data_IF_401646117346
#
_entry.id   IF_401646117346
#
_cell.length_a   1.000
_cell.length_b   1.000
_cell.length_c   1.000
_cell.angle_alpha   90.00
_cell.angle_beta   90.00
_cell.angle_gamma   90.00
#
_symmetry.space_group_name_H-M   'P 1'
#
loop_
_entity.id
_entity.type
_entity.pdbx_description
1 polymer ?
#
# COMPACT_ATOMS: atom_id res chain seq x y z
N UNK A 1 -8.34 19.65 38.59
CA UNK A 1 -10.09 20.46 39.65
C UNK A 1 -8.73 21.32 40.49
N UNK A 2 -8.35 20.94 41.07
CA UNK A 2 -7.59 21.60 42.31
C UNK A 2 -6.65 22.73 41.35
N UNK A 3 -5.83 22.20 40.69
CA UNK A 3 -4.70 23.10 39.56
C UNK A 3 -5.14 24.46 39.82
N UNK A 4 -6.49 24.28 39.16
CA UNK A 4 -6.95 25.19 37.97
C UNK A 4 -7.91 25.98 39.08
N UNK A 5 -8.43 25.45 40.11
CA UNK A 5 -8.86 27.05 41.45
C UNK A 5 -7.75 27.71 41.75
N UNK A 6 -6.75 27.32 42.39
CA UNK A 6 -5.04 27.81 42.38
C UNK A 6 -4.84 29.04 41.38
N UNK A 7 -4.74 28.37 39.84
CA UNK A 7 -4.57 29.14 39.23
C UNK A 7 -5.48 30.74 38.93
N UNK A 8 -6.74 30.60 38.82
CA UNK A 8 -7.86 31.68 38.90
C UNK A 8 -7.69 32.32 39.98
N UNK A 9 -7.31 32.29 41.25
CA UNK A 9 -7.10 32.63 42.40
C UNK A 9 -5.46 33.57 41.96
N UNK A 10 -4.57 33.34 41.51
CA UNK A 10 -3.34 33.52 41.59
C UNK A 10 -3.89 34.30 40.23
N UNK A 11 -4.17 34.40 38.94
CA UNK A 11 -4.45 35.82 38.32
C UNK A 11 -5.64 36.44 38.28
N UNK A 12 -6.42 36.27 39.68
CA UNK A 12 -7.53 37.13 40.00
C UNK A 12 -7.25 38.88 39.76
N UNK A 13 -6.00 39.12 39.92
CA UNK A 13 -5.59 40.51 39.43
C UNK A 13 -4.98 40.93 38.59
N UNK A 14 -5.19 40.61 37.00
CA UNK A 14 -4.57 40.61 36.11
C UNK A 14 -6.42 40.11 35.27
N UNK A 15 -6.53 41.49 33.95
CA UNK A 15 -7.38 41.70 33.05
C UNK A 15 -7.74 40.63 32.66
N UNK A 16 -8.84 40.66 32.00
CA UNK A 16 -9.90 39.27 31.63
C UNK A 16 -8.68 38.35 30.88
N UNK A 17 -8.49 39.11 29.79
CA UNK A 17 -8.16 38.50 28.33
C UNK A 17 -6.69 37.62 28.72
N UNK A 18 -5.90 38.03 29.79
CA UNK A 18 -4.29 37.26 30.11
C UNK A 18 -5.02 36.17 31.39
N UNK A 19 -6.09 36.62 31.76
CA UNK A 19 -6.53 35.15 32.80
C UNK A 19 -7.03 33.85 32.12
N UNK A 20 -7.98 34.68 31.10
CA UNK A 20 -8.44 33.51 29.76
C UNK A 20 -7.02 32.52 29.78
N UNK A 21 -5.90 33.61 29.28
CA UNK A 21 -5.24 33.19 28.43
C UNK A 21 -3.94 32.24 29.18
N UNK A 22 -3.90 32.22 30.25
CA UNK A 22 -3.18 31.69 31.38
C UNK A 22 -3.75 30.71 32.05
N UNK A 23 -5.03 30.61 32.18
CA UNK A 23 -6.30 29.58 32.51
C UNK A 23 -6.11 28.41 31.28
N UNK A 24 -6.23 29.07 29.76
CA UNK A 24 -6.22 28.48 28.88
C UNK A 24 -4.63 27.14 28.84
N UNK A 25 -3.48 28.02 29.24
CA UNK A 25 -2.07 27.25 28.99
C UNK A 25 -1.43 27.81 28.10
N UNK A 26 -0.18 27.49 27.76
CA UNK A 26 0.37 27.82 26.12
C UNK A 26 0.03 26.81 25.45
N UNK A 27 -0.43 27.47 24.76
CA UNK A 27 -0.91 26.46 23.20
C UNK A 27 -0.15 26.38 22.52
N UNK A 28 0.79 25.30 22.85
CA UNK A 28 2.10 24.79 22.37
C UNK A 28 1.99 23.87 21.36
N UNK A 29 1.95 24.30 19.78
CA UNK A 29 2.04 24.32 18.91
C UNK A 29 3.54 23.76 17.95
N UNK A 30 3.47 22.30 17.88
CA UNK A 30 4.67 21.69 17.64
C UNK A 30 4.37 22.42 16.00
N UNK A 31 5.49 23.33 15.66
CA UNK A 31 5.72 23.35 14.00
C UNK A 31 6.90 22.53 13.34
N UNK A 32 6.46 22.08 12.48
CA UNK A 32 7.52 21.09 11.87
C UNK A 32 8.61 22.28 10.82
N UNK A 33 9.62 21.39 11.17
CA UNK A 33 11.20 22.51 10.29
C UNK A 33 10.85 23.43 9.79
N UNK A 34 9.91 23.11 8.85
CA UNK A 34 9.59 23.76 7.33
C UNK A 34 8.46 24.83 7.37
N UNK A 35 7.60 24.60 8.77
CA UNK A 35 6.69 25.73 8.70
C UNK A 35 5.27 25.86 7.78
N UNK A 36 5.54 24.52 7.83
CA UNK A 36 4.25 24.39 6.68
C UNK A 36 2.92 23.27 7.34
N UNK A 37 3.63 22.75 8.29
CA UNK A 37 2.61 22.15 9.27
C UNK A 37 2.41 22.70 10.59
N UNK A 38 1.65 23.07 11.25
CA UNK A 38 1.31 23.04 12.57
C UNK A 38 0.82 21.81 13.36
N UNK A 39 1.51 20.80 13.88
CA UNK A 39 0.81 19.83 14.76
C UNK A 39 0.27 20.38 15.93
N UNK A 40 -0.95 20.82 16.11
CA UNK A 40 -1.18 20.71 17.51
C UNK A 40 -1.53 20.01 18.44
N UNK A 41 -1.33 20.33 19.74
CA UNK A 41 -1.08 19.50 20.84
C UNK A 41 -2.07 18.44 21.21
N UNK A 42 -2.07 17.66 20.79
CA UNK A 42 -3.17 15.97 20.78
C UNK A 42 -3.42 15.87 19.19
N UNK A 43 -3.00 15.90 18.41
CA UNK A 43 -3.39 15.56 16.84
C UNK A 43 -2.93 14.27 16.85
N UNK A 44 -3.36 13.09 17.88
CA UNK A 44 -2.73 11.63 17.32
C UNK A 44 -3.14 11.12 16.43
N UNK A 45 -4.46 11.51 15.78
CA UNK A 45 -5.16 11.20 14.32
C UNK A 45 -3.84 11.49 13.30
N UNK A 46 -3.48 12.88 13.21
CA UNK A 46 -2.12 13.18 12.54
C UNK A 46 -1.39 12.35 11.94
N UNK A 47 -0.85 11.46 13.60
CA UNK A 47 0.09 10.58 13.65
C UNK A 47 -0.05 9.10 13.26
N UNK A 48 -0.71 8.68 14.05
CA UNK A 48 -1.45 7.48 13.90
C UNK A 48 -2.02 6.95 12.71
N UNK A 49 -2.76 7.48 12.08
CA UNK A 49 -3.60 7.19 10.52
C UNK A 49 -2.63 6.49 9.53
N UNK A 50 -1.66 7.09 9.48
CA UNK A 50 -0.69 7.03 8.14
C UNK A 50 0.08 5.59 8.64
N UNK A 51 0.62 5.41 9.82
CA UNK A 51 1.04 4.15 10.44
C UNK A 51 -0.62 2.79 10.21
N UNK A 52 -1.16 3.04 10.64
CA UNK A 52 -2.44 2.26 10.81
C UNK A 52 -2.77 2.02 9.30
N UNK A 53 -2.39 3.41 8.58
CA UNK A 53 -2.98 2.80 6.53
C UNK A 53 -1.87 1.87 5.92
N UNK A 54 -0.72 2.38 6.14
CA UNK A 54 0.39 1.60 6.10
C UNK A 54 0.34 0.05 6.94
N UNK A 55 0.26 -0.28 7.84
CA UNK A 55 -0.18 -1.74 8.41
C UNK A 55 -1.00 -2.17 8.16
N UNK A 56 -2.28 -1.42 7.63
CA UNK A 56 -3.38 -2.61 6.76
C UNK A 56 -2.71 -2.66 5.48
N UNK A 57 -2.56 -1.74 4.71
CA UNK A 57 -1.82 -2.39 3.07
C UNK A 57 -0.49 -3.25 3.77
N UNK A 58 -0.21 -3.25 4.79
CA UNK A 58 0.92 -4.53 4.73
C UNK A 58 0.45 -6.30 4.97
N UNK A 59 -1.05 -5.99 5.88
CA UNK A 59 -1.77 -6.80 6.15
C UNK A 59 -2.18 -7.52 5.06
N UNK A 60 -2.84 -6.52 4.33
CA UNK A 60 -3.36 -7.42 3.37
C UNK A 60 -2.90 -7.62 1.92
N UNK A 61 -1.72 -6.99 1.54
CA UNK A 61 -0.49 -7.50 0.39
C UNK A 61 -0.24 -8.94 0.70
N UNK A 62 0.44 -8.69 2.27
CA UNK A 62 0.93 -10.58 2.70
C UNK A 62 -0.17 -11.18 2.47
N UNK A 63 -1.34 -11.28 3.42
CA UNK A 63 -2.94 -12.36 3.12
C UNK A 63 -3.15 -12.57 1.31
N UNK A 64 -3.74 -11.50 0.34
CA UNK A 64 -4.00 -11.69 -0.57
C UNK A 64 -2.87 -12.38 -1.21
N UNK A 65 -1.69 -12.19 -1.13
CA UNK A 65 0.12 -12.23 -2.18
C UNK A 65 -0.25 -13.88 -2.26
N UNK A 66 -0.28 -14.73 -0.75
CA UNK A 66 -0.92 -16.24 -1.07
C UNK A 66 -2.11 -16.81 -1.41
N UNK A 67 -2.94 -16.16 -1.41
CA UNK A 67 -4.03 -16.83 -2.27
C UNK A 67 -4.04 -16.46 -3.33
N UNK A 68 -3.42 -15.26 -4.18
CA UNK A 68 -3.42 -14.97 -5.41
C UNK A 68 -2.86 -15.92 -6.19
N UNK A 69 -1.55 -16.43 -5.52
CA UNK A 69 -0.47 -17.60 -6.06
C UNK A 69 -1.26 -18.64 -6.07
N UNK A 70 -1.57 -19.15 -5.20
CA UNK A 70 -2.54 -20.45 -5.15
C UNK A 70 -3.35 -20.63 -5.79
N UNK A 71 -4.31 -19.53 -6.65
CA UNK A 71 -5.45 -19.35 -7.06
C UNK A 71 -5.29 -19.49 -8.66
N UNK A 72 -4.50 -19.37 -8.46
CA UNK A 72 -3.28 -19.23 -10.68
C UNK A 72 -2.78 -20.99 -10.53
N UNK A 73 -1.80 -20.92 -9.54
CA UNK A 73 -1.52 -22.41 -9.61
C UNK A 73 -2.87 -23.73 -9.79
N UNK A 74 -3.55 -23.91 -9.20
CA UNK A 74 -4.60 -24.75 -8.51
C UNK A 74 -5.71 -24.77 -9.82
N UNK A 75 -5.90 -23.45 -10.50
CA UNK A 75 -6.31 -23.62 -11.74
C UNK A 75 -5.56 -24.04 -13.26
N UNK A 76 -4.27 -23.95 -13.17
CA UNK A 76 -3.30 -24.88 -13.72
C UNK A 76 -3.38 -26.57 -13.45
N UNK A 77 -3.20 -27.12 -12.13
CA UNK A 77 -3.39 -27.93 -11.74
C UNK A 77 -4.60 -28.84 -12.25
N UNK A 78 -5.62 -28.31 -11.91
CA UNK A 78 -7.18 -28.73 -12.27
C UNK A 78 -7.36 -28.66 -13.72
N UNK A 79 -6.53 -28.18 -14.95
CA UNK A 79 -6.76 -28.06 -16.22
C UNK A 79 -7.75 -27.43 -16.41
N UNK A 80 -8.30 -26.65 -15.26
CA UNK A 80 -9.44 -25.57 -15.52
C UNK A 80 -8.90 -24.13 -16.77
N UNK A 81 -8.02 -24.49 -16.94
CA UNK A 81 -6.92 -22.95 -17.58
C UNK A 81 -7.41 -23.88 -19.04
N UNK A 82 -7.08 -25.35 -19.28
CA UNK A 82 -7.08 -25.63 -21.08
C UNK A 82 -8.58 -25.63 -21.61
N UNK A 83 -9.56 -25.91 -20.58
CA UNK A 83 -11.02 -25.86 -20.96
C UNK A 83 -11.64 -24.10 -21.72
N UNK A 84 -10.89 -23.23 -20.32
CA UNK A 84 -11.05 -22.22 -20.51
C UNK A 84 -10.29 -21.49 -21.88
N UNK A 85 -8.96 -21.93 -22.52
CA UNK A 85 -8.52 -21.12 -23.59
C UNK A 85 -9.03 -21.67 -24.93
N UNK A 86 -10.11 -22.63 -24.98
CA UNK A 86 -10.75 -23.00 -26.08
C UNK A 86 -11.90 -21.49 -26.21
N UNK A 87 -12.43 -21.13 -25.06
CA UNK A 87 -13.58 -20.19 -25.26
C UNK A 87 -13.00 -18.47 -24.79
N UNK A 88 -11.78 -18.62 -24.07
CA UNK A 88 -11.28 -17.38 -24.35
C UNK A 88 -9.66 -16.70 -24.00
N UNK A 89 -9.38 -16.07 -24.73
CA UNK A 89 -7.58 -15.71 -25.03
C UNK A 89 -6.94 -15.60 -23.47
N UNK A 90 -5.95 -16.30 -23.31
CA UNK A 90 -4.97 -16.43 -21.97
C UNK A 90 -4.82 -14.92 -21.65
N UNK A 91 -4.64 -13.75 -22.39
CA UNK A 91 -4.28 -12.70 -21.64
C UNK A 91 -5.82 -11.79 -21.46
N UNK A 92 -7.11 -12.44 -21.76
CA UNK A 92 -8.38 -11.97 -21.83
C UNK A 92 -8.55 -12.90 -20.09
N UNK A 93 -8.37 -13.95 -19.68
CA UNK A 93 -8.41 -14.62 -18.38
C UNK A 93 -7.36 -14.07 -17.55
N UNK A 94 -6.09 -13.65 -17.71
CA UNK A 94 -5.25 -13.06 -16.64
C UNK A 94 -6.21 -11.53 -16.43
N UNK A 95 -6.69 -11.20 -17.57
CA UNK A 95 -6.33 -9.64 -17.33
C UNK A 95 -7.57 -9.52 -16.50
N UNK A 96 -8.86 -10.45 -16.72
CA UNK A 96 -9.89 -10.58 -15.85
C UNK A 96 -10.08 -10.67 -14.69
N UNK A 97 -9.12 -11.82 -14.33
CA UNK A 97 -8.42 -12.63 -12.72
C UNK A 97 -7.85 -11.28 -12.26
N UNK A 98 -6.66 -10.50 -12.99
CA UNK A 98 -5.86 -9.47 -11.90
C UNK A 98 -7.21 -7.90 -11.81
N UNK A 99 -8.58 -8.09 -12.88
CA UNK A 99 -9.66 -7.13 -12.19
C UNK A 99 -10.26 -7.54 -10.86
N UNK A 100 -10.24 -9.00 -11.05
CA UNK A 100 -11.57 -9.58 -10.07
C UNK A 100 -10.70 -9.99 -8.76
N UNK A 101 -9.39 -9.91 -8.60
CA UNK A 101 -8.37 -9.46 -7.79
C UNK A 101 -8.16 -8.51 -7.10
N UNK A 102 -8.17 -7.40 -7.69
CA UNK A 102 -8.04 -5.59 -7.67
C UNK A 102 -9.50 -5.41 -6.68
N UNK A 103 -10.72 -5.84 -7.10
CA UNK A 103 -11.74 -5.73 -6.80
C UNK A 103 -12.13 -6.53 -5.30
N UNK A 104 -11.48 -7.75 -5.03
CA UNK A 104 -11.25 -8.34 -4.04
C UNK A 104 -10.97 -7.99 -2.90
N UNK A 105 -9.70 -7.06 -3.12
CA UNK A 105 -8.75 -6.03 -2.44
C UNK A 105 -9.10 -4.82 -1.84
N UNK A 106 -10.11 -4.59 -2.70
CA UNK A 106 -11.13 -2.91 -2.46
C UNK A 106 -12.08 -3.20 -1.27
N UNK A 107 -12.80 -4.75 -1.71
CA UNK A 107 -13.85 -4.96 -0.30
C UNK A 107 -12.67 -5.08 0.73
N UNK A 108 -11.87 -6.08 0.50
CA UNK A 108 -10.94 -6.18 1.78
C UNK A 108 -10.28 -4.71 2.69
N UNK A 109 -10.37 -3.92 1.72
CA UNK A 109 -9.87 -2.86 2.38
C UNK A 109 -10.97 -1.71 2.57
N UNK A 110 -12.16 -1.69 2.11
CA UNK A 110 -13.35 -1.05 2.69
C UNK A 110 -13.83 -1.78 3.88
N UNK A 111 -13.66 -3.32 4.48
CA UNK A 111 -13.93 -3.73 5.11
C UNK A 111 -13.08 -3.17 6.39
N UNK A 112 -11.94 -3.24 6.25
CA UNK A 112 -10.91 -2.21 7.01
C UNK A 112 -11.22 -0.83 7.63
N UNK A 113 -11.51 -0.11 6.68
CA UNK A 113 -12.13 1.42 7.45
C UNK A 113 -13.29 0.90 7.72
N UNK A 114 -14.75 -0.09 7.73
CA UNK A 114 -15.77 0.67 8.01
C UNK A 114 -15.70 -0.34 9.65
N UNK A 115 -14.66 -1.90 9.69
CA UNK A 115 -14.34 -1.92 11.30
C UNK A 115 -13.69 -0.88 12.08
N UNK A 116 -12.60 -0.05 11.79
CA UNK A 116 -12.03 1.25 12.29
C UNK A 116 -12.99 2.40 12.39
N UNK A 117 -13.76 2.43 11.27
CA UNK A 117 -14.77 3.66 11.68
C UNK A 117 -16.36 3.45 12.85
N UNK A 118 -16.42 2.17 12.47
CA UNK A 118 -17.30 1.65 13.64
C UNK A 118 -16.68 1.54 15.21
N UNK A 119 -15.58 0.86 14.98
CA UNK A 119 -14.99 0.95 16.71
C UNK A 119 -14.81 2.20 17.07
N UNK A 120 -14.23 3.44 16.39
CA UNK A 120 -14.25 4.56 16.34
C UNK A 120 -15.92 4.90 17.40
N UNK A 121 -16.60 5.30 16.09
CA UNK A 121 -17.72 5.11 16.63
C UNK A 121 -18.12 4.80 18.08
N UNK A 122 -18.15 3.52 18.54
CA UNK A 122 -18.14 2.45 19.32
C UNK A 122 -17.48 3.70 20.85
N UNK A 123 -15.80 3.79 20.24
CA UNK A 123 -15.37 4.56 21.41
C UNK A 123 -15.63 6.16 21.63
N UNK A 124 -16.46 6.77 20.89
CA UNK A 124 -16.71 7.79 21.41
C UNK A 124 -18.21 8.18 22.07
N UNK A 125 -19.04 6.74 21.89
CA UNK A 125 -20.12 6.79 22.63
C UNK A 125 -20.25 6.48 23.98
N UNK A 126 -18.92 5.43 24.12
CA UNK A 126 -18.66 4.65 25.82
C UNK A 126 -17.82 5.88 26.43
N UNK A 127 -16.66 6.16 26.09
CA UNK A 127 -15.86 7.32 26.61
C UNK A 127 -15.91 9.10 26.65
N UNK A 128 -16.38 9.67 27.88
CA UNK A 128 -16.93 10.77 27.96
C UNK A 128 -15.49 11.72 27.27
N UNK A 129 -14.10 11.27 27.30
CA UNK A 129 -13.29 11.87 27.24
C UNK A 129 -12.25 11.41 26.14
N UNK A 130 -13.18 10.88 25.39
CA UNK A 130 -12.79 10.57 23.61
C UNK A 130 -12.26 11.29 22.78
N UNK A 131 -10.99 11.47 22.53
CA UNK A 131 -10.02 12.28 21.76
C UNK A 131 -11.21 12.35 20.12
N UNK A 132 -11.53 13.46 19.85
CA UNK A 132 -12.04 13.99 18.99
C UNK A 132 -11.31 13.66 17.25
N UNK A 133 -11.51 12.70 17.10
CA UNK A 133 -10.43 11.97 15.39
C UNK A 133 -10.77 12.47 14.72
N UNK A 134 -10.02 13.92 14.32
CA UNK A 134 -10.26 14.19 12.67
C UNK A 134 -10.19 13.17 11.86
N UNK A 135 -10.70 12.80 10.28
CA UNK A 135 -10.33 11.71 9.72
C UNK A 135 -9.60 12.67 8.38
N UNK A 136 -8.19 12.08 8.20
CA UNK A 136 -7.97 12.60 7.39
C UNK A 136 -7.71 12.25 5.43
N UNK A 137 -9.61 12.98 5.73
CA UNK A 137 -9.29 12.58 4.31
C UNK A 137 -8.67 12.81 2.57
N UNK A 138 -7.90 13.30 2.86
CA UNK A 138 -6.97 13.73 1.70
C UNK A 138 -5.81 12.57 2.13
N UNK A 139 -5.53 12.10 2.94
CA UNK A 139 -4.74 10.97 3.42
C UNK A 139 -5.64 9.76 2.88
N UNK A 140 -6.59 9.64 2.98
CA UNK A 140 -7.90 8.20 2.38
C UNK A 140 -7.79 8.29 0.69
N UNK A 141 -7.95 9.82 0.30
CA UNK A 141 -7.71 9.22 -1.11
C UNK A 141 -6.23 8.92 -1.71
N UNK A 142 -5.53 9.67 -1.18
CA UNK A 142 -3.79 9.15 -1.70
C UNK A 142 -3.67 7.30 -1.17
N UNK A 143 -4.22 6.83 -0.67
CA UNK A 143 -4.34 5.60 -0.02
C UNK A 143 -5.12 4.94 -1.21
N UNK A 144 -6.42 5.25 -1.08
CA UNK A 144 -7.01 4.63 -2.28
C UNK A 144 -6.49 4.82 -3.71
N UNK A 145 -5.77 5.84 -3.99
CA UNK A 145 -5.10 6.36 -5.63
C UNK A 145 -4.22 5.00 -5.45
N UNK A 146 -3.30 5.29 -4.75
CA UNK A 146 -2.24 4.46 -4.63
C UNK A 146 -2.48 3.19 -4.58
N UNK A 147 -3.76 2.79 -3.48
CA UNK A 147 -3.69 1.37 -3.67
C UNK A 147 -3.72 0.34 -4.93
N UNK A 148 -4.47 0.63 -5.82
CA UNK A 148 -4.99 0.28 -7.11
C UNK A 148 -3.65 -0.12 -7.96
N UNK A 149 -2.91 1.09 -8.55
CA UNK A 149 -1.62 0.31 -8.92
C UNK A 149 -0.98 -0.31 -8.07
N UNK A 150 -0.84 0.10 -7.00
CA UNK A 150 0.11 -1.00 -6.37
C UNK A 150 0.00 -2.63 -6.17
N UNK A 151 -1.61 -2.58 -5.90
CA UNK A 151 -2.37 -4.04 -6.10
C UNK A 151 -2.35 -4.70 -7.12
N UNK A 152 -2.52 -3.65 -8.19
CA UNK A 152 -2.15 -4.44 -9.80
C UNK A 152 -0.97 -4.94 -10.14
N UNK A 153 0.65 -4.07 -9.26
CA UNK A 153 1.93 -4.48 -9.35
C UNK A 153 1.58 -6.33 -9.18
N UNK A 154 1.61 -6.13 -7.17
CA UNK A 154 1.56 -7.53 -6.77
C UNK A 154 0.88 -8.49 -7.21
N UNK A 155 -0.30 -8.28 -8.10
CA UNK A 155 -1.17 -9.09 -8.80
C UNK A 155 -0.31 -9.54 -10.07
N UNK A 156 -0.11 -8.83 -10.87
CA UNK A 156 0.72 -9.20 -12.05
C UNK A 156 2.32 -9.84 -11.48
N UNK A 157 2.80 -9.57 -10.28
CA UNK A 157 4.27 -10.28 -9.98
C UNK A 157 3.43 -12.13 -9.57
N UNK A 158 2.74 -11.92 -8.72
CA UNK A 158 1.69 -13.09 -8.20
C UNK A 158 1.56 -14.19 -9.31
N UNK A 159 0.85 -13.12 -10.27
CA UNK A 159 0.30 -14.04 -11.51
C UNK A 159 1.05 -14.75 -12.55
N UNK A 160 2.60 -13.54 -12.57
CA UNK A 160 3.14 -14.17 -13.50
C UNK A 160 3.94 -15.60 -12.72
N UNK A 161 4.91 -15.58 -11.69
CA UNK A 161 5.20 -16.57 -10.86
C UNK A 161 3.94 -17.83 -10.47
N UNK A 162 2.92 -17.71 -10.54
CA UNK A 162 1.86 -18.54 -10.53
C UNK A 162 1.66 -19.67 -12.34
N UNK A 163 2.12 -18.85 -13.18
CA UNK A 163 2.36 -19.36 -14.50
C UNK A 163 3.78 -20.08 -14.69
N UNK A 164 4.63 -19.78 -13.96
CA UNK A 164 5.87 -20.05 -14.21
C UNK A 164 6.58 -21.53 -13.07
N UNK A 165 5.54 -21.53 -11.78
CA UNK A 165 5.51 -23.11 -11.22
C UNK A 165 4.71 -23.67 -11.65
N UNK A 166 5.03 -25.32 -11.01
CA UNK A 166 4.17 -25.86 -10.99
C UNK A 166 3.34 -26.21 -10.08
N UNK A 167 3.40 -26.01 -8.81
CA UNK A 167 3.33 -26.52 -7.26
C UNK A 167 3.01 -25.49 -6.56
N UNK A 168 1.98 -25.10 -5.74
CA UNK A 168 1.81 -24.00 -5.10
C UNK A 168 2.29 -23.75 -4.12
N UNK A 169 3.36 -24.94 -3.37
CA UNK A 169 4.30 -25.16 -2.12
C UNK A 169 5.40 -24.72 -2.76
N UNK A 170 5.95 -24.17 -3.85
CA UNK A 170 7.01 -23.99 -4.16
C UNK A 170 6.83 -22.77 -4.86
N UNK A 171 5.70 -22.40 -4.90
CA UNK A 171 5.55 -20.73 -5.59
C UNK A 171 5.10 -20.13 -4.50
N UNK A 172 4.83 -20.67 -2.81
CA UNK A 172 4.61 -20.29 -1.68
C UNK A 172 5.64 -19.57 -0.99
N UNK A 173 6.73 -20.52 -1.61
CA UNK A 173 8.47 -20.24 -1.09
C UNK A 173 8.81 -19.02 -2.02
N UNK A 174 8.76 -18.99 -2.77
CA UNK A 174 9.21 -17.88 -4.07
C UNK A 174 8.47 -16.60 -3.90
N UNK A 175 6.93 -16.64 -3.23
CA UNK A 175 6.07 -15.16 -2.65
C UNK A 175 6.74 -14.46 -2.10
N UNK A 176 7.27 -15.29 -0.72
CA UNK A 176 7.61 -14.51 0.49
C UNK A 176 9.05 -13.77 0.08
N UNK A 177 10.02 -14.20 -0.38
CA UNK A 177 11.47 -13.12 -1.12
C UNK A 177 10.27 -11.59 -1.83
N UNK A 178 9.74 -11.91 -2.48
CA UNK A 178 8.95 -11.07 -3.82
C UNK A 178 8.05 -10.13 -3.01
N UNK A 179 7.27 -10.37 -1.98
CA UNK A 179 6.38 -9.59 -1.29
C UNK A 179 7.51 -8.41 -0.24
N UNK A 180 8.71 -9.14 0.38
CA UNK A 180 9.65 -7.93 1.42
C UNK A 180 9.67 -6.62 0.69
N UNK A 181 10.24 -6.63 -0.87
CA UNK A 181 10.22 -5.15 -0.79
C UNK A 181 9.19 -4.25 -1.06
N UNK A 182 7.83 -4.93 -1.08
CA UNK A 182 6.41 -3.99 -0.60
C UNK A 182 6.34 -3.88 0.96
N UNK A 183 7.37 -4.34 1.70
CA UNK A 183 7.23 -4.38 3.30
C UNK A 183 8.27 -3.61 3.90
N UNK A 184 9.18 -3.13 3.12
CA UNK A 184 10.50 -3.07 3.47
C UNK A 184 10.30 -1.36 3.87
N UNK A 185 9.20 -0.44 3.56
CA UNK A 185 9.29 1.04 4.20
C UNK A 185 8.59 0.80 5.49
N UNK A 186 7.70 0.05 5.68
CA UNK A 186 7.31 -0.38 6.56
C UNK A 186 8.71 -0.93 7.81
N UNK A 187 9.54 -1.73 7.33
CA UNK A 187 10.54 -2.24 8.52
C UNK A 187 11.10 -1.14 8.57
N UNK A 188 11.32 -0.48 7.26
CA UNK A 188 12.76 1.22 7.60
C UNK A 188 11.76 2.27 8.36
N UNK A 189 10.71 2.03 9.31
CA UNK A 189 9.97 2.99 9.32
C UNK A 189 10.66 3.97 10.32
N UNK A 190 11.55 3.19 11.41
CA UNK A 190 12.49 4.44 11.78
C UNK A 190 13.14 5.31 11.39
N UNK A 191 13.41 4.58 9.83
CA UNK A 191 14.53 5.55 9.25
C UNK A 191 13.70 6.49 8.48
N UNK A 192 12.26 6.18 7.77
CA UNK A 192 11.90 7.31 7.35
C UNK A 192 10.84 8.05 8.37
N UNK A 193 10.96 7.98 10.07
CA UNK A 193 10.49 8.52 10.87
C UNK A 193 11.50 9.41 11.61
N UNK A 194 12.49 9.65 11.29
CA UNK A 194 14.02 10.55 11.74
C UNK A 194 14.40 11.18 10.64
N UNK A 195 14.15 10.82 9.24
CA UNK A 195 14.55 11.51 8.40
C UNK A 195 13.18 11.56 6.44
N UNK A 196 11.95 11.94 7.21
CA UNK A 196 11.06 11.88 6.29
C UNK A 196 11.19 12.58 4.82
N UNK A 197 12.03 13.88 5.03
CA UNK A 197 12.67 14.28 3.52
C UNK A 197 14.07 13.69 3.19
N UNK A 198 14.90 12.72 4.03
CA UNK A 198 16.08 12.18 3.47
C UNK A 198 16.32 11.26 2.42
N UNK A 199 17.07 11.30 1.58
CA UNK A 199 17.40 10.62 0.04
C UNK A 199 16.33 9.43 -0.02
N UNK A 200 16.99 8.73 0.94
CA UNK A 200 15.94 7.27 0.97
C UNK A 200 14.84 7.31 0.75
N UNK A 201 14.22 8.24 1.63
CA UNK A 201 12.56 8.38 1.77
C UNK A 201 12.21 8.79 0.32
N UNK A 202 12.76 9.74 -0.40
CA UNK A 202 12.32 9.78 -1.64
C UNK A 202 12.78 8.69 -3.11
N UNK A 203 13.96 8.07 -2.50
CA UNK A 203 13.84 6.99 -3.54
C UNK A 203 13.02 6.04 -3.35
N UNK A 204 12.54 5.60 -2.02
CA UNK A 204 11.60 4.79 -1.75
C UNK A 204 9.95 5.23 -2.40
N UNK A 205 10.18 6.30 -2.04
CA UNK A 205 8.51 6.99 -2.63
C UNK A 205 8.86 6.57 -4.29
N UNK A 206 9.36 6.91 -4.95
CA UNK A 206 9.71 6.83 -6.24
C UNK A 206 9.94 5.33 -6.64
N UNK A 207 10.20 4.38 -5.84
CA UNK A 207 10.42 3.00 -6.59
C UNK A 207 8.95 1.79 -6.11
N UNK A 208 8.35 1.83 -7.32
CA UNK A 208 7.20 1.32 -7.27
C UNK A 208 6.89 0.40 -6.21
N UNK A 209 7.38 -0.72 -6.04
CA UNK A 209 6.71 -1.69 -4.98
C UNK A 209 6.80 -0.62 -3.72
N UNK A 210 7.46 0.06 -2.93
CA UNK A 210 7.59 1.06 -1.95
C UNK A 210 6.75 2.17 -1.95
N UNK A 211 6.22 2.30 -2.99
CA UNK A 211 5.36 4.11 -3.44
C UNK A 211 4.68 4.06 -2.32
N UNK A 212 3.84 3.45 -2.23
CA UNK A 212 2.20 3.38 -1.27
C UNK A 212 2.53 3.48 -0.03
N UNK A 213 3.51 2.50 0.30
CA UNK A 213 3.88 2.49 2.01
C UNK A 213 4.82 3.58 2.32
N UNK A 214 5.19 4.20 1.21
CA UNK A 214 6.50 5.14 1.71
C UNK A 214 5.89 6.87 1.60
N UNK A 215 4.64 7.18 0.95
CA UNK A 215 4.22 7.58 0.81
C UNK A 215 3.26 8.24 1.85
N UNK A 216 2.16 6.92 2.40
CA UNK A 216 1.42 7.06 2.80
C UNK A 216 1.74 7.28 4.23
N UNK A 217 3.72 6.95 4.65
CA UNK A 217 4.24 7.13 6.26
C UNK A 217 4.65 8.51 6.27
N UNK A 218 4.92 9.01 5.28
CA UNK A 218 5.52 10.73 4.53
C UNK A 218 4.26 11.12 5.26
N UNK A 219 3.27 11.37 4.15
CA UNK A 219 2.51 12.32 4.54
C UNK A 219 2.05 12.79 5.54
N UNK A 220 2.36 11.36 6.42
CA UNK A 220 1.69 11.82 7.93
C UNK A 220 2.72 12.79 8.90
N UNK A 221 3.94 12.87 8.22
CA UNK A 221 4.95 13.33 9.03
C UNK A 221 5.69 14.71 8.00
N UNK A 222 5.76 14.99 7.05
CA UNK A 222 6.24 15.55 6.12
C UNK A 222 5.63 15.86 5.11
N UNK A 223 5.92 17.19 4.62
CA UNK A 223 5.19 17.66 2.97
C UNK A 223 6.15 17.04 1.97
N UNK A 224 5.55 15.96 1.45
CA UNK A 224 5.90 15.24 0.44
C UNK A 224 5.83 16.33 -0.88
N UNK A 225 6.94 16.59 -1.83
CA UNK A 225 6.60 17.17 -2.99
C UNK A 225 5.19 16.86 -3.73
N UNK A 226 4.91 17.92 -4.38
CA UNK A 226 3.99 16.99 -5.65
C UNK A 226 4.24 16.34 -6.59
N UNK A 227 5.39 16.75 -7.11
CA UNK A 227 5.92 16.07 -8.05
C UNK A 227 6.48 14.68 -8.04
N UNK A 228 7.15 14.10 -6.53
CA UNK A 228 7.24 12.67 -6.21
C UNK A 228 6.21 12.16 -5.97
N UNK A 229 5.05 12.65 -5.61
CA UNK A 229 3.88 11.78 -6.06
C UNK A 229 3.55 11.66 -7.15
N UNK A 230 3.24 12.92 -8.28
CA UNK A 230 2.83 12.50 -9.35
C UNK A 230 3.54 11.69 -10.08
N UNK A 231 5.34 11.56 -10.31
CA UNK A 231 5.92 10.91 -10.36
C UNK A 231 6.05 9.39 -10.02
N UNK A 232 5.42 9.56 -8.43
CA UNK A 232 5.68 7.70 -8.34
C UNK A 232 4.80 7.23 -8.83
N UNK A 233 3.43 7.88 -8.81
CA UNK A 233 2.20 7.60 -8.98
C UNK A 233 1.99 6.47 -10.88
N UNK A 234 3.03 7.91 -11.78
CA UNK A 234 3.27 7.36 -12.88
C UNK A 234 3.98 6.02 -12.68
N UNK A 235 5.15 5.95 -11.89
CA UNK A 235 6.23 4.84 -12.73
C UNK A 235 5.48 3.89 -11.99
N UNK A 236 4.60 3.73 -10.87
CA UNK A 236 3.64 2.92 -9.91
C UNK A 236 2.89 2.11 -11.14
N UNK A 237 1.68 3.19 -12.22
CA UNK A 237 1.12 2.48 -12.92
C UNK A 237 1.81 1.91 -14.33
N UNK A 238 2.67 2.76 -14.36
CA UNK A 238 3.55 1.57 -16.04
C UNK A 238 4.16 0.61 -15.46
N UNK A 239 4.47 0.37 -14.56
CA UNK A 239 5.23 -0.64 -13.81
C UNK A 239 4.32 -1.78 -13.22
N UNK A 240 2.60 -1.50 -13.00
CA UNK A 240 1.69 -1.99 -12.63
C UNK A 240 1.20 -2.63 -13.99
N UNK A 241 0.85 -2.28 -15.34
CA UNK A 241 0.72 -2.14 -16.53
C UNK A 241 1.90 -3.72 -16.54
N UNK A 242 2.86 -2.94 -17.21
CA UNK A 242 4.09 -3.77 -17.49
C UNK A 242 4.07 -5.17 -16.82
N UNK A 243 3.69 -5.52 -15.50
CA UNK A 243 3.78 -6.65 -14.86
C UNK A 243 2.48 -7.45 -14.60
N UNK A 244 1.35 -7.31 -15.01
CA UNK A 244 0.19 -7.53 -15.92
C UNK A 244 0.75 -7.92 -17.34
N UNK A 245 0.89 -7.30 -18.26
CA UNK A 245 1.40 -7.63 -19.63
C UNK A 245 2.52 -8.77 -19.18
N UNK A 246 3.48 -8.36 -18.86
CA UNK A 246 4.00 -9.65 -18.46
C UNK A 246 3.63 -10.86 -17.97
N UNK A 247 2.79 -10.98 -17.09
CA UNK A 247 2.04 -12.00 -16.50
C UNK A 247 1.44 -12.72 -17.87
N UNK A 248 0.72 -12.27 -18.53
CA UNK A 248 -0.18 -12.73 -19.67
C UNK A 248 0.65 -13.58 -20.67
N UNK A 249 1.91 -12.63 -21.07
CA UNK A 249 3.06 -12.92 -21.78
C UNK A 249 3.99 -14.46 -20.95
N UNK A 250 4.11 -14.74 -19.82
CA UNK A 250 4.71 -16.03 -19.04
C UNK A 250 3.81 -17.34 -19.35
N UNK A 251 2.22 -16.94 -18.91
CA UNK A 251 1.03 -17.66 -18.73
C UNK A 251 1.15 -18.42 -20.69
N UNK A 252 1.15 -17.38 -21.28
CA UNK A 252 1.22 -17.71 -22.62
C UNK A 252 2.05 -19.33 -23.50
N UNK A 253 3.24 -18.64 -22.66
CA UNK A 253 4.78 -19.35 -22.85
C UNK A 253 4.44 -20.61 -21.88
N UNK A 254 3.90 -20.61 -20.76
CA UNK A 254 3.90 -21.93 -19.82
C UNK A 254 2.58 -22.62 -20.29
N UNK A 255 2.16 -22.06 -20.80
CA UNK A 255 0.59 -23.35 -21.66
C UNK A 255 1.02 -24.12 -23.13
N UNK A 256 2.35 -23.58 -23.40
CA UNK A 256 2.51 -24.53 -24.79
C UNK A 256 3.94 -25.54 -24.58
N UNK A 257 4.60 -25.31 -23.49
CA UNK A 257 5.54 -25.93 -22.35
C UNK A 257 5.16 -27.08 -21.93
N UNK A 258 4.09 -27.93 -21.83
CA UNK A 258 3.76 -28.24 -21.08
C UNK A 258 4.51 -29.67 -20.08
N UNK A 259 5.42 -29.51 -19.10
CA UNK A 259 6.02 -30.10 -18.12
C UNK A 259 7.44 -30.07 -17.65
N UNK A 260 8.26 -28.76 -18.44
CA UNK A 260 9.49 -28.76 -18.72
C UNK A 260 9.84 -27.53 -17.51
N UNK A 261 10.34 -27.39 -16.37
CA UNK A 261 11.02 -26.63 -15.66
C UNK A 261 11.19 -25.17 -16.55
N UNK A 262 10.70 -23.82 -16.50
CA UNK A 262 11.20 -22.75 -17.33
C UNK A 262 12.39 -22.08 -16.37
N UNK A 263 13.55 -22.59 -16.62
CA UNK A 263 14.86 -21.81 -16.51
C UNK A 263 14.97 -19.98 -16.44
N UNK A 264 15.17 -19.34 -15.63
CA UNK A 264 15.10 -17.74 -15.77
C UNK A 264 15.78 -17.31 -17.23
N UNK A 265 16.77 -17.93 -17.48
CA UNK A 265 17.65 -17.85 -18.74
C UNK A 265 16.92 -17.99 -20.20
N UNK A 266 16.00 -19.08 -19.89
CA UNK A 266 14.60 -19.22 -21.13
C UNK A 266 13.70 -18.24 -21.71
N UNK A 267 13.48 -17.55 -20.82
CA UNK A 267 12.38 -16.71 -20.72
C UNK A 267 12.93 -15.26 -20.92
N UNK A 268 14.25 -15.16 -20.87
CA UNK A 268 14.73 -13.72 -20.97
C UNK A 268 15.49 -14.19 -22.89
N UNK A 269 15.85 -15.22 -22.88
CA UNK A 269 16.12 -15.82 -24.42
C UNK A 269 14.79 -15.65 -25.33
N UNK A 270 13.43 -16.00 -24.99
CA UNK A 270 12.35 -15.88 -25.27
C UNK A 270 11.66 -14.72 -25.90
N UNK A 271 11.68 -13.87 -24.92
CA UNK A 271 11.63 -12.52 -24.83
C UNK A 271 12.45 -11.83 -26.09
N UNK A 272 13.87 -12.13 -26.41
CA UNK A 272 14.36 -11.99 -27.45
C UNK A 272 14.26 -12.47 -28.86
N UNK A 273 13.99 -13.46 -28.79
CA UNK A 273 13.92 -14.16 -30.04
C UNK A 273 12.29 -13.74 -31.08
N UNK A 274 11.32 -13.02 -30.08
CA UNK A 274 10.14 -12.79 -30.33
C UNK A 274 9.82 -11.51 -31.22
N UNK A 275 11.05 -10.92 -30.75
CA UNK A 275 11.33 -9.52 -31.14
C UNK A 275 12.30 -9.54 -32.44
N UNK A 276 13.00 -10.68 -32.51
CA UNK A 276 14.19 -11.05 -33.80
C UNK A 276 13.20 -11.42 -34.73
N UNK A 277 12.14 -11.84 -35.16
CA UNK A 277 11.49 -12.92 -35.73
C UNK A 277 11.58 -13.84 -36.37
N UNK A 278 12.82 -14.67 -35.55
CA UNK A 278 13.00 -15.78 -35.89
C UNK A 278 12.05 -16.76 -35.14
N UNK A 279 11.32 -17.23 -35.70
CA UNK A 279 10.55 -18.42 -35.20
C UNK A 279 10.38 -19.24 -36.79
N UNK A 280 11.13 -19.67 -37.14
CA UNK A 280 10.91 -20.66 -38.22
C UNK A 280 11.00 -22.24 -37.58
N UNK A 281 9.75 -22.50 -38.11
CA UNK A 281 9.28 -24.30 -38.22
C UNK A 281 9.30 -25.07 -36.71
#
# INVERSE_FOLDING_TARGET
RWNGFVRAGLLASYPEEIRERAVEGPEVTLRSADGARTLEEGDVAGVLAPIIAALLFMLTSMMSSGYLLQAVVSEKENRTMEIMATSVTPTQLIGGKALGLMAVALTQLGLWILTIGVGLAIAVSVFEDAPVIRIPWGLLGTVVLYFLPSYGLLAGIMIAIGGAVNEARHGQAVSGPLTLPFMLPFVLMPVLLSNPSGWLSVVMTLFPMTSLLTVTLRLGLAQVPMWQMIASWVLLVVSAAAAIWLAGRVFRLGMLRYGQRLDFRQIVAALRAERSGTVEA
#
